data_IF_124525865340
#
_entry.id   IF_124525865340
#
_cell.length_a   1.000
_cell.length_b   1.000
_cell.length_c   1.000
_cell.angle_alpha   90.00
_cell.angle_beta   90.00
_cell.angle_gamma   90.00
#
_symmetry.space_group_name_H-M   'P 1'
#
loop_
_entity.id
_entity.type
_entity.pdbx_description
1 polymer ?
#
# COMPACT_ATOMS: atom_id res chain seq x y z
N UNK A 1 11.05 17.43 56.96
CA UNK A 1 11.61 17.29 55.35
C UNK A 1 10.21 16.73 54.29
N UNK A 2 9.21 17.22 54.10
CA UNK A 2 8.19 16.48 53.65
C UNK A 2 7.40 18.15 53.03
N UNK A 3 7.94 18.97 52.48
CA UNK A 3 7.01 20.05 51.73
C UNK A 3 7.41 20.45 50.43
N UNK A 4 8.71 19.86 49.84
CA UNK A 4 9.07 20.02 48.27
C UNK A 4 8.50 19.63 46.93
N UNK A 5 7.90 18.40 46.86
CA UNK A 5 7.34 17.74 46.09
C UNK A 5 5.80 18.11 45.67
N UNK A 6 4.72 18.75 45.92
CA UNK A 6 3.62 19.34 46.03
C UNK A 6 4.08 20.17 44.48
N UNK A 7 5.14 20.97 44.79
CA UNK A 7 4.99 21.73 43.50
C UNK A 7 5.31 21.67 42.05
N UNK A 8 5.64 20.69 41.76
CA UNK A 8 6.58 20.38 40.65
C UNK A 8 5.06 19.64 39.39
N UNK A 9 4.16 19.27 40.53
CA UNK A 9 2.99 18.53 39.62
C UNK A 9 2.82 19.86 38.76
N UNK A 10 1.90 20.68 39.45
CA UNK A 10 0.96 21.96 39.17
C UNK A 10 2.19 22.65 37.92
N UNK A 11 3.15 23.09 38.08
CA UNK A 11 3.96 23.67 36.92
C UNK A 11 3.32 22.53 35.43
N UNK A 12 3.64 21.28 35.36
CA UNK A 12 3.47 20.73 34.36
C UNK A 12 2.03 20.55 33.83
N UNK A 13 1.10 20.69 34.70
CA UNK A 13 -0.56 21.04 34.18
C UNK A 13 -0.59 22.43 33.37
N UNK A 14 -0.04 23.49 34.14
CA UNK A 14 -0.18 24.65 33.56
C UNK A 14 0.18 24.47 31.68
N UNK A 15 1.46 23.91 31.52
CA UNK A 15 2.04 23.94 30.29
C UNK A 15 0.95 23.10 29.40
N UNK A 16 0.13 21.98 29.73
CA UNK A 16 -0.72 21.24 28.72
C UNK A 16 -2.00 22.24 28.52
N UNK A 17 -2.14 22.90 29.40
CA UNK A 17 -3.40 23.94 28.94
C UNK A 17 -2.93 24.33 28.08
N UNK A 18 -1.78 25.43 27.94
CA UNK A 18 -1.37 26.41 27.23
C UNK A 18 -1.61 25.93 25.51
N UNK A 19 -0.34 24.78 25.87
CA UNK A 19 -0.70 23.62 24.17
C UNK A 19 -2.12 23.63 23.28
N UNK A 20 -2.88 23.18 24.01
CA UNK A 20 -4.10 22.81 24.05
C UNK A 20 -4.82 24.14 23.37
N UNK A 21 -4.46 25.01 24.00
CA UNK A 21 -5.78 26.92 23.77
C UNK A 21 -4.64 27.11 22.68
N UNK A 22 -3.46 27.30 22.11
CA UNK A 22 -2.96 27.71 20.50
C UNK A 22 -2.82 26.29 19.65
N UNK A 23 -3.44 25.26 19.56
CA UNK A 23 -3.85 24.43 18.77
C UNK A 23 -5.16 24.47 18.18
N UNK A 24 -6.00 24.87 19.16
CA UNK A 24 -7.62 25.43 18.62
C UNK A 24 -7.54 26.51 17.80
N UNK A 25 -7.07 27.83 17.97
CA UNK A 25 -6.31 29.02 17.82
C UNK A 25 -6.34 28.77 16.30
N UNK A 26 -5.36 28.02 15.90
CA UNK A 26 -4.43 27.73 14.55
C UNK A 26 -5.50 26.78 13.98
N UNK A 27 -5.95 25.81 14.60
CA UNK A 27 -7.59 25.11 13.58
C UNK A 27 -8.57 26.39 12.83
N UNK A 28 -9.25 26.96 13.59
CA UNK A 28 -10.07 28.32 13.35
C UNK A 28 -9.40 28.89 12.47
N UNK A 29 -8.18 29.59 12.48
CA UNK A 29 -7.58 30.22 11.41
C UNK A 29 -7.71 29.26 10.07
N UNK A 30 -6.74 27.75 10.52
CA UNK A 30 -6.79 27.24 8.98
C UNK A 30 -8.02 27.08 8.54
N UNK A 31 -9.57 26.90 8.95
CA UNK A 31 -10.86 26.51 8.24
C UNK A 31 -11.43 27.95 7.82
N UNK A 32 -10.68 29.46 8.36
CA UNK A 32 -11.28 30.73 7.76
C UNK A 32 -10.52 30.75 6.45
N UNK A 33 -9.22 29.81 6.31
CA UNK A 33 -8.75 30.78 5.01
C UNK A 33 -9.11 29.27 4.08
N UNK A 34 -9.03 28.46 4.35
CA UNK A 34 -9.67 27.38 3.88
C UNK A 34 -10.98 27.82 2.55
N UNK A 35 -12.13 28.45 3.82
CA UNK A 35 -13.49 28.97 3.40
C UNK A 35 -13.05 30.21 2.42
N UNK A 36 -12.45 30.66 2.95
CA UNK A 36 -12.05 31.90 1.59
C UNK A 36 -11.73 32.11 0.21
N UNK A 37 -10.87 30.37 0.20
CA UNK A 37 -10.14 30.21 -1.11
C UNK A 37 -11.22 29.53 -1.79
N UNK A 38 -12.19 28.79 -1.37
CA UNK A 38 -12.58 28.42 -1.65
C UNK A 38 -13.86 29.13 -2.25
N UNK A 39 -14.04 30.60 -1.54
CA UNK A 39 -15.19 31.32 -1.84
C UNK A 39 -14.64 32.21 -3.40
N UNK A 40 -13.49 32.34 -3.26
CA UNK A 40 -12.66 32.91 -4.39
C UNK A 40 -13.04 31.82 -5.63
N UNK A 41 -12.86 30.66 -5.76
CA UNK A 41 -12.89 29.70 -6.54
C UNK A 41 -13.79 29.82 -6.84
N UNK A 42 -15.16 29.84 -6.13
CA UNK A 42 -16.45 29.91 -6.43
C UNK A 42 -17.24 30.96 -7.48
N UNK A 43 -16.65 32.32 -7.35
CA UNK A 43 -16.42 33.74 -7.66
C UNK A 43 -15.77 33.67 -8.67
N UNK A 44 -14.58 32.60 -9.38
CA UNK A 44 -13.81 32.89 -10.30
C UNK A 44 -14.63 32.44 -11.58
N UNK A 45 -15.62 31.33 -11.56
CA UNK A 45 -15.71 30.13 -12.88
C UNK A 45 -17.15 30.70 -13.62
N UNK A 46 -17.05 32.24 -13.20
CA UNK A 46 -18.57 33.45 -14.09
C UNK A 46 -18.04 34.19 -15.24
N UNK A 47 -17.25 33.32 -15.91
CA UNK A 47 -16.75 34.04 -17.49
C UNK A 47 -16.00 32.94 -18.08
N UNK A 48 -16.96 32.36 -19.28
CA UNK A 48 -16.27 31.22 -20.35
C UNK A 48 -15.77 32.50 -21.37
N UNK A 49 -14.90 31.80 -21.76
CA UNK A 49 -13.92 32.81 -22.91
C UNK A 49 -13.88 32.26 -24.06
N UNK A 50 -15.46 31.41 -24.55
CA UNK A 50 -15.73 30.98 -26.08
C UNK A 50 -16.44 32.06 -26.81
N UNK A 51 -15.99 32.85 -26.92
CA UNK A 51 -16.16 34.19 -27.98
C UNK A 51 -16.25 33.73 -29.58
N UNK A 52 -17.12 33.62 -30.02
CA UNK A 52 -17.92 34.39 -31.38
C UNK A 52 -16.49 33.98 -32.00
N UNK A 53 -16.28 32.83 -32.88
CA UNK A 53 -15.80 32.51 -34.13
C UNK A 53 -17.06 32.98 -35.55
N UNK A 54 -17.37 34.29 -35.60
CA UNK A 54 -18.13 34.45 -37.35
C UNK A 54 -17.18 33.50 -38.23
N UNK A 55 -18.56 33.39 -38.98
CA UNK A 55 -18.04 32.04 -40.17
C UNK A 55 -17.46 32.72 -41.17
N UNK A 56 -17.10 31.55 -42.02
CA UNK A 56 -17.15 31.51 -43.77
C UNK A 56 -17.84 30.25 -44.11
N UNK A 57 -18.37 30.64 -45.33
CA UNK A 57 -19.12 30.08 -46.17
C UNK A 57 -18.63 29.32 -47.18
N UNK A 58 -19.14 28.18 -47.70
CA UNK A 58 -19.00 26.70 -48.94
C UNK A 58 -17.81 25.63 -48.34
N UNK A 59 -17.87 24.99 -49.06
CA UNK A 59 -18.21 23.97 -50.01
C UNK A 59 -19.03 22.77 -49.56
N UNK A 60 -19.79 22.81 -50.66
CA UNK A 60 -20.73 21.49 -51.16
C UNK A 60 -20.00 20.04 -50.91
N UNK A 61 -20.74 18.96 -50.32
CA UNK A 61 -20.61 17.78 -50.88
C UNK A 61 -20.87 16.73 -49.85
N UNK A 62 -22.48 16.76 -50.29
CA UNK A 62 -23.24 14.68 -50.00
C UNK A 62 -22.41 13.94 -49.28
N UNK A 63 -23.07 13.19 -48.46
CA UNK A 63 -23.46 11.88 -48.25
C UNK A 63 -24.37 11.64 -47.37
N UNK A 64 -25.68 11.06 -48.05
CA UNK A 64 -26.38 11.04 -47.43
C UNK A 64 -26.70 9.50 -46.55
N UNK A 65 -27.63 9.44 -45.53
CA UNK A 65 -28.58 8.34 -44.91
C UNK A 65 -27.61 6.82 -44.92
N UNK A 66 -27.95 6.98 -43.27
CA UNK A 66 -29.38 5.94 -42.72
C UNK A 66 -28.51 5.54 -41.24
N UNK A 67 -29.94 5.94 -40.77
CA UNK A 67 -29.96 5.00 -39.27
C UNK A 67 -30.49 3.69 -39.29
N UNK A 68 -29.57 2.88 -38.67
CA UNK A 68 -29.73 1.68 -38.03
C UNK A 68 -30.14 1.49 -36.61
N UNK A 69 -31.00 1.07 -35.80
CA UNK A 69 -31.63 0.09 -35.52
C UNK A 69 -30.93 -0.03 -33.85
N UNK A 70 -31.61 0.08 -32.77
CA UNK A 70 -32.05 -0.54 -31.70
C UNK A 70 -31.90 -1.86 -31.77
N UNK A 71 -31.39 -2.65 -31.41
CA UNK A 71 -31.89 -4.33 -31.07
C UNK A 71 -31.52 -4.39 -29.79
N UNK A 72 -32.90 -5.10 -29.02
CA UNK A 72 -33.07 -5.30 -27.99
C UNK A 72 -32.81 -6.99 -28.26
N UNK A 73 -32.25 -7.58 -27.40
CA UNK A 73 -31.90 -8.96 -27.04
C UNK A 73 -31.99 -9.64 -25.70
N UNK A 74 -33.17 -9.60 -25.20
CA UNK A 74 -33.45 -10.71 -24.07
C UNK A 74 -33.55 -12.82 -25.26
N UNK A 75 -33.05 -13.70 -24.06
CA UNK A 75 -32.77 -14.51 -24.50
C UNK A 75 -31.75 -15.37 -23.51
N UNK A 76 -31.87 -16.07 -23.12
CA UNK A 76 -32.59 -16.86 -22.22
C UNK A 76 -31.39 -18.42 -23.05
N UNK A 77 -30.98 -19.11 -22.24
CA UNK A 77 -31.19 -20.59 -22.11
C UNK A 77 -29.62 -21.53 -22.39
N UNK A 78 -29.48 -22.69 -21.91
CA UNK A 78 -28.85 -23.89 -22.74
C UNK A 78 -27.35 -23.84 -22.25
N UNK A 79 -26.75 -24.41 -21.66
CA UNK A 79 -26.23 -26.02 -21.26
C UNK A 79 -25.08 -26.74 -22.32
N UNK A 80 -24.26 -27.37 -21.12
CA UNK A 80 -23.27 -28.19 -21.53
C UNK A 80 -22.39 -28.16 -23.10
N UNK A 81 -20.86 -28.01 -22.24
CA UNK A 81 -20.31 -28.90 -23.38
C UNK A 81 -18.73 -29.17 -22.49
N UNK A 82 -18.46 -30.54 -22.01
CA UNK A 82 -17.72 -31.36 -21.68
C UNK A 82 -16.78 -31.54 -22.83
N UNK A 83 -15.27 -30.57 -22.40
CA UNK A 83 -13.93 -30.82 -23.21
C UNK A 83 -13.19 -31.46 -22.18
N UNK A 84 -12.89 -32.62 -22.20
CA UNK A 84 -11.61 -33.45 -21.44
C UNK A 84 -10.66 -33.67 -22.47
N UNK A 85 -9.59 -32.62 -22.47
CA UNK A 85 -8.30 -33.27 -23.15
C UNK A 85 -7.23 -33.48 -22.45
N UNK A 86 -7.30 -34.88 -22.37
CA UNK A 86 -5.67 -35.52 -21.82
C UNK A 86 -4.60 -35.74 -22.92
N UNK A 87 -3.79 -35.19 -22.67
CA UNK A 87 -2.80 -35.04 -23.38
C UNK A 87 -0.92 -35.56 -22.62
N UNK A 88 -0.77 -37.16 -22.81
CA UNK A 88 0.71 -37.29 -23.16
C UNK A 88 1.47 -37.20 -22.12
N UNK A 89 1.64 -38.03 -21.74
CA UNK A 89 3.34 -38.53 -21.07
C UNK A 89 4.07 -38.84 -22.54
N UNK A 90 5.52 -38.18 -21.79
CA UNK A 90 6.45 -38.33 -23.13
C UNK A 90 7.91 -38.55 -22.13
N UNK A 91 8.16 -39.61 -21.83
CA UNK A 91 9.91 -39.69 -21.00
C UNK A 91 10.47 -39.26 -22.33
N UNK A 92 11.19 -38.50 -21.08
CA UNK A 92 12.93 -37.91 -21.44
C UNK A 92 13.72 -38.47 -20.66
N UNK A 93 14.17 -39.42 -20.31
CA UNK A 93 15.19 -39.88 -19.26
C UNK A 93 16.45 -39.37 -20.54
N UNK A 94 17.03 -38.45 -20.00
CA UNK A 94 18.55 -38.23 -20.87
C UNK A 94 19.79 -38.88 -19.17
N UNK A 95 20.53 -39.41 -19.51
CA UNK A 95 21.57 -39.74 -18.42
C UNK A 95 22.14 -38.21 -17.68
N UNK A 96 22.41 -38.29 -16.74
CA UNK A 96 23.40 -37.91 -16.52
C UNK A 96 24.87 -38.38 -15.90
N UNK A 97 25.75 -38.30 -16.86
CA UNK A 97 26.73 -39.25 -17.04
C UNK A 97 27.85 -37.97 -16.12
N UNK A 98 27.50 -38.01 -14.84
CA UNK A 98 28.99 -37.05 -13.70
C UNK A 98 29.16 -38.23 -12.76
N UNK A 99 30.13 -38.91 -12.72
CA UNK A 99 30.79 -39.67 -11.59
C UNK A 99 31.13 -38.68 -10.75
N UNK A 100 29.90 -39.17 -9.67
CA UNK A 100 31.22 -39.49 -7.66
C UNK A 100 31.69 -37.94 -7.46
N UNK A 101 30.92 -37.43 -7.05
CA UNK A 101 30.84 -36.16 -6.32
C UNK A 101 29.62 -36.72 -5.02
N UNK A 102 30.82 -37.21 -4.09
CA UNK A 102 30.67 -37.42 -2.46
C UNK A 102 29.49 -36.41 -1.84
N UNK A 103 28.21 -36.78 -1.83
CA UNK A 103 27.90 -35.82 -1.39
C UNK A 103 28.07 -35.60 0.43
N UNK A 104 29.04 -35.17 1.00
CA UNK A 104 29.48 -35.20 2.08
C UNK A 104 28.40 -34.30 2.83
N UNK A 105 27.67 -34.95 3.57
CA UNK A 105 26.30 -34.82 4.53
C UNK A 105 26.71 -33.61 5.53
N UNK A 106 26.15 -32.28 5.47
CA UNK A 106 26.14 -30.95 6.35
C UNK A 106 25.37 -30.74 6.30
N UNK A 107 24.09 -31.16 6.13
CA UNK A 107 22.83 -30.67 7.32
C UNK A 107 22.46 -30.04 8.06
N UNK A 108 23.36 -28.98 8.47
CA UNK A 108 23.72 -27.85 9.69
C UNK A 108 22.49 -26.72 8.96
N UNK A 109 21.37 -27.06 8.59
CA UNK A 109 20.53 -25.94 8.31
C UNK A 109 20.52 -24.94 9.19
N UNK A 110 21.23 -23.95 8.99
CA UNK A 110 21.83 -22.84 9.75
C UNK A 110 20.65 -22.60 11.02
N UNK A 111 20.91 -22.53 12.14
CA UNK A 111 19.94 -22.20 12.97
C UNK A 111 19.19 -20.70 12.58
N UNK A 112 17.99 -21.13 12.55
CA UNK A 112 16.94 -20.08 11.78
C UNK A 112 17.72 -18.79 12.96
N UNK A 113 17.54 -17.54 12.19
CA UNK A 113 17.43 -16.18 12.56
C UNK A 113 16.90 -15.97 13.44
N UNK A 114 16.84 -15.85 14.53
CA UNK A 114 16.29 -15.74 16.35
C UNK A 114 15.23 -14.65 15.84
N UNK A 115 14.24 -14.75 15.95
CA UNK A 115 13.47 -13.10 16.21
C UNK A 115 13.34 -12.64 17.54
N UNK A 116 14.58 -11.87 18.07
CA UNK A 116 14.65 -11.35 19.45
C UNK A 116 13.73 -10.82 19.83
N UNK A 117 13.14 -10.07 19.71
CA UNK A 117 12.06 -9.15 19.81
C UNK A 117 10.40 -9.92 19.59
N UNK A 118 10.45 -10.62 18.55
CA UNK A 118 8.89 -11.34 18.33
C UNK A 118 7.37 -10.30 18.91
N UNK A 119 7.59 -9.20 18.62
CA UNK A 119 6.46 -8.44 19.00
C UNK A 119 5.32 -8.24 18.20
N UNK A 120 4.19 -9.04 18.71
CA UNK A 120 2.85 -8.92 18.16
C UNK A 120 2.28 -7.62 17.76
N UNK A 121 2.09 -7.31 16.66
CA UNK A 121 1.44 -5.90 16.49
C UNK A 121 -0.22 -6.33 15.70
N UNK A 122 -0.95 -6.19 16.50
CA UNK A 122 -2.97 -5.79 16.20
C UNK A 122 -3.37 -4.84 16.57
N UNK A 123 -4.38 -4.43 15.27
CA UNK A 123 -5.04 -3.08 15.28
C UNK A 123 -4.30 -1.88 15.36
N UNK A 124 -2.87 -2.06 15.17
CA UNK A 124 -1.58 -0.74 15.23
C UNK A 124 -2.79 0.67 15.02
N UNK A 125 -2.55 1.87 15.89
CA UNK A 125 -3.13 2.95 15.11
C UNK A 125 -2.77 3.72 14.09
N UNK A 126 -4.16 4.65 13.82
CA UNK A 126 -4.39 4.73 12.36
C UNK A 126 -3.30 5.79 12.19
N UNK A 127 -2.32 6.42 11.12
CA UNK A 127 -1.25 6.85 10.84
C UNK A 127 0.22 6.89 12.49
N UNK A 128 0.53 5.01 12.45
CA UNK A 128 1.59 5.12 13.14
C UNK A 128 2.67 4.05 11.76
N UNK A 129 3.62 4.05 12.01
CA UNK A 129 4.72 3.09 11.25
C UNK A 129 4.46 1.72 10.89
N UNK A 130 3.77 0.84 11.95
CA UNK A 130 2.90 -0.60 12.29
C UNK A 130 1.23 -0.36 11.14
N UNK A 131 0.87 1.32 10.96
CA UNK A 131 -0.12 0.99 10.50
C UNK A 131 -0.24 1.05 9.19
N UNK A 132 1.12 1.78 8.71
CA UNK A 132 1.19 1.68 7.27
C UNK A 132 1.77 0.36 6.77
N UNK A 133 2.40 -0.35 7.80
CA UNK A 133 2.73 -1.97 7.39
C UNK A 133 1.29 -2.90 7.34
N UNK A 134 0.23 -2.58 8.53
CA UNK A 134 -1.06 -3.46 7.95
C UNK A 134 -1.28 -3.01 7.10
N UNK A 135 -1.78 -2.07 5.96
CA UNK A 135 -2.28 -1.19 5.11
C UNK A 135 -2.21 -1.95 4.45
N UNK A 136 -0.75 -2.03 4.08
CA UNK A 136 0.25 -3.03 2.36
C UNK A 136 0.02 -4.19 2.73
N UNK A 137 -0.55 -4.90 3.75
CA UNK A 137 -0.44 -6.35 4.31
C UNK A 137 -1.93 -6.67 3.81
N UNK A 138 -2.74 -5.98 3.98
CA UNK A 138 -4.13 -5.86 3.77
C UNK A 138 -4.20 -5.96 2.40
N UNK A 139 -3.68 -4.97 2.07
CA UNK A 139 -4.23 -4.71 0.43
C UNK A 139 -3.43 -5.49 -0.47
N UNK A 140 -2.30 -6.06 -0.07
CA UNK A 140 -1.75 -7.62 -0.97
C UNK A 140 -2.67 -8.58 -0.66
N UNK A 141 -3.44 -8.97 0.62
CA UNK A 141 -4.46 -9.91 0.49
C UNK A 141 -5.70 -10.01 -0.22
N UNK A 142 -6.37 -8.73 -0.75
CA UNK A 142 -7.53 -8.28 -1.41
C UNK A 142 -7.19 -9.17 -3.22
N UNK A 143 -8.57 -9.36 -3.79
CA UNK A 143 -8.42 -10.00 -4.56
C UNK A 143 -7.93 -8.53 -6.00
N UNK A 144 -6.99 -9.36 -6.71
CA UNK A 144 -6.47 -8.49 -7.52
C UNK A 144 -7.28 -7.36 -8.47
N UNK A 145 -7.02 -5.95 -8.32
CA UNK A 145 -7.10 -4.77 -8.32
C UNK A 145 -7.04 -3.79 -8.48
N UNK A 146 -7.10 -2.24 -9.29
CA UNK A 146 -6.84 -1.35 -9.36
C UNK A 146 -6.74 -0.56 -7.79
N UNK A 147 -8.27 -0.59 -7.34
CA UNK A 147 -8.44 -0.51 -5.71
C UNK A 147 -7.58 -0.73 -4.64
N UNK A 148 -6.88 -1.95 -4.75
CA UNK A 148 -5.85 -2.48 -4.15
C UNK A 148 -4.72 -2.49 -4.18
N UNK A 149 -4.25 -2.14 -5.40
CA UNK A 149 -3.33 -1.30 -5.86
C UNK A 149 -2.94 0.16 -5.55
N UNK A 150 -3.95 0.97 -5.49
CA UNK A 150 -3.79 2.29 -5.31
C UNK A 150 -3.67 2.12 -3.46
N UNK A 151 -4.38 1.67 -2.67
CA UNK A 151 -4.13 1.49 -1.60
C UNK A 151 -2.67 1.11 -0.67
N UNK A 152 -2.25 0.00 -1.64
CA UNK A 152 -0.67 -0.64 -1.85
C UNK A 152 0.22 0.46 -1.83
N UNK A 153 0.29 1.17 -3.00
CA UNK A 153 1.13 2.73 -3.76
C UNK A 153 1.18 3.59 -2.86
N UNK A 154 -0.19 3.50 -2.19
CA UNK A 154 -0.34 5.56 -1.67
C UNK A 154 0.15 4.91 -0.13
N UNK A 155 1.14 4.33 0.20
CA UNK A 155 1.84 4.40 1.50
C UNK A 155 3.39 4.68 0.97
N UNK A 156 3.87 4.68 -0.38
CA UNK A 156 5.07 5.10 -1.34
C UNK A 156 5.33 6.46 -1.04
N UNK A 157 6.71 6.47 -0.85
CA UNK A 157 7.06 8.09 -1.35
C UNK A 157 7.06 8.24 -2.22
N UNK A 158 7.05 9.83 -2.76
CA UNK A 158 7.27 9.90 -3.98
C UNK A 158 8.13 9.66 -5.25
N UNK A 159 9.06 9.20 -4.86
CA UNK A 159 10.34 8.91 -5.00
C UNK A 159 10.43 7.45 -6.27
N UNK A 160 9.05 6.65 -5.49
CA UNK A 160 8.99 5.44 -6.40
C UNK A 160 7.70 5.68 -7.48
N UNK A 161 8.51 5.49 -8.94
CA UNK A 161 7.70 5.37 -10.03
C UNK A 161 6.40 4.58 -9.51
N UNK A 162 5.44 4.92 -9.77
CA UNK A 162 4.54 4.11 -9.89
C UNK A 162 4.29 2.81 -10.51
N UNK A 163 4.92 2.79 -11.89
CA UNK A 163 4.83 2.07 -13.42
C UNK A 163 5.91 0.73 -12.38
N UNK A 164 7.00 1.36 -11.70
CA UNK A 164 8.11 0.51 -11.40
C UNK A 164 7.30 0.15 -9.83
N UNK A 165 6.85 0.44 -9.10
CA UNK A 165 6.40 -0.43 -7.69
C UNK A 165 4.52 -1.51 -8.13
N UNK A 166 4.33 -1.48 -9.23
CA UNK A 166 3.06 -1.98 -10.20
C UNK A 166 3.72 -3.20 -10.50
N UNK A 167 4.73 -3.21 -10.95
CA UNK A 167 5.29 -4.47 -12.18
C UNK A 167 6.18 -4.95 -10.91
N UNK A 168 7.27 -4.14 -9.70
CA UNK A 168 8.24 -5.48 -9.49
C UNK A 168 7.78 -5.45 -8.12
N UNK A 169 7.08 -4.92 -7.09
CA UNK A 169 6.59 -5.23 -5.78
C UNK A 169 4.68 -5.52 -5.63
N UNK A 170 4.11 -5.04 -6.28
CA UNK A 170 2.89 -5.43 -6.08
C UNK A 170 2.84 -7.09 -6.09
N UNK A 171 3.16 -7.55 -7.60
CA UNK A 171 2.82 -8.98 -7.83
C UNK A 171 3.48 -10.11 -6.18
N UNK A 172 4.81 -9.79 -6.13
CA UNK A 172 5.75 -10.37 -4.81
C UNK A 172 4.91 -10.27 -3.68
N UNK A 173 4.53 -9.08 -3.31
CA UNK A 173 3.57 -8.80 -2.18
C UNK A 173 2.65 -9.94 -2.09
N UNK A 174 1.78 -9.82 -2.83
CA UNK A 174 0.51 -10.62 -3.62
C UNK A 174 0.76 -11.84 -2.95
N UNK A 175 2.07 -12.29 -3.66
CA UNK A 175 2.49 -13.74 -3.56
C UNK A 175 3.39 -14.35 -2.54
N UNK A 176 3.60 -13.79 -1.62
CA UNK A 176 4.33 -13.79 -0.60
C UNK A 176 3.33 -12.86 0.93
N UNK A 177 2.07 -12.52 0.79
CA UNK A 177 2.00 -11.55 2.21
C UNK A 177 1.93 -12.60 3.27
N UNK A 178 1.29 -13.68 2.82
CA UNK A 178 0.58 -14.60 3.85
C UNK A 178 1.53 -15.26 4.89
N UNK A 179 3.31 -15.79 4.11
CA UNK A 179 3.89 -15.73 5.01
C UNK A 179 4.80 -14.73 5.95
N UNK A 180 3.55 -13.72 5.77
CA UNK A 180 4.24 -12.84 7.38
C UNK A 180 2.93 -12.35 8.32
N UNK A 181 2.03 -13.24 8.05
CA UNK A 181 0.70 -12.88 8.54
C UNK A 181 0.30 -14.31 9.85
N UNK A 182 0.23 -14.47 10.91
CA UNK A 182 -0.71 -15.14 11.85
C UNK A 182 -1.73 -15.37 11.64
N UNK A 183 -2.61 -14.07 11.53
CA UNK A 183 -4.29 -14.30 11.16
C UNK A 183 -4.39 -13.05 10.56
N UNK A 184 -5.47 -13.42 9.78
CA UNK A 184 -6.03 -12.53 8.47
C UNK A 184 -7.36 -11.53 8.81
N UNK A 185 -8.03 -12.27 10.03
CA UNK A 185 -8.73 -11.41 10.88
C UNK A 185 -9.24 -11.62 12.30
N UNK A 186 -8.54 -10.96 12.75
CA UNK A 186 -8.01 -9.43 12.79
C UNK A 186 -6.38 -9.54 12.06
N UNK A 187 -6.26 -8.53 11.20
CA UNK A 187 -4.87 -8.65 10.83
C UNK A 187 -3.76 -9.19 12.15
N UNK A 188 -3.02 -9.79 11.93
CA UNK A 188 -2.02 -10.13 13.17
C UNK A 188 -0.61 -10.32 12.10
N UNK A 189 0.39 -9.53 12.49
CA UNK A 189 1.92 -10.27 11.99
C UNK A 189 3.17 -9.62 13.35
N UNK A 190 3.59 -10.12 13.02
CA UNK A 190 5.80 -9.78 13.93
C UNK A 190 5.96 -9.64 13.33
N UNK A 191 7.13 -8.48 14.33
CA UNK A 191 8.19 -7.86 14.18
C UNK A 191 9.50 -8.30 15.21
N UNK A 192 10.54 -8.60 14.05
CA UNK A 192 11.69 -9.13 15.03
C UNK A 192 12.65 -8.49 15.36
N UNK A 193 12.40 -7.26 14.69
CA UNK A 193 13.86 -6.41 14.42
C UNK A 193 13.10 -4.67 14.40
N UNK A 194 13.74 -4.16 15.11
CA UNK A 194 13.65 -2.52 15.23
C UNK A 194 14.82 -1.99 14.69
N UNK A 195 15.19 -0.97 14.16
CA UNK A 195 16.07 -0.23 14.00
C UNK A 195 15.43 1.48 13.69
N UNK A 196 16.38 2.48 14.09
CA UNK A 196 16.23 3.80 13.76
C UNK A 196 17.44 4.56 13.38
N UNK A 197 17.71 4.08 12.09
CA UNK A 197 19.15 4.82 11.70
C UNK A 197 18.98 6.00 11.69
N UNK A 198 18.06 7.02 11.31
CA UNK A 198 18.18 8.24 11.37
C UNK A 198 17.04 9.51 12.04
N UNK A 199 16.93 9.91 12.51
CA UNK A 199 15.54 10.46 12.71
C UNK A 199 14.62 11.14 12.13
N UNK A 200 13.14 10.28 12.32
CA UNK A 200 12.41 10.09 12.01
C UNK A 200 12.48 8.79 10.47
N UNK A 201 13.23 8.13 10.65
CA UNK A 201 13.38 6.47 9.84
C UNK A 201 13.13 5.61 10.58
N UNK A 202 12.67 4.31 10.48
CA UNK A 202 12.00 3.40 11.00
C UNK A 202 12.28 2.56 10.59
N UNK A 203 13.52 1.17 10.58
CA UNK A 203 13.18 -0.21 9.48
C UNK A 203 13.09 -1.44 10.33
N UNK A 204 12.12 -1.61 9.42
CA UNK A 204 11.41 -3.04 9.97
C UNK A 204 11.27 -4.45 9.90
N UNK A 205 11.77 -5.35 10.58
CA UNK A 205 11.74 -6.62 9.58
C UNK A 205 11.22 -7.98 10.36
N UNK A 206 9.87 -8.11 9.86
CA UNK A 206 8.70 -8.37 9.53
C UNK A 206 9.01 -10.16 9.96
N UNK A 207 8.32 -10.88 10.41
CA UNK A 207 8.74 -12.25 10.86
C UNK A 207 8.58 -12.92 9.40
N UNK A 208 8.94 -13.79 9.11
CA UNK A 208 8.30 -15.14 7.98
C UNK A 208 8.48 -16.13 8.32
N UNK A 209 7.05 -16.87 8.37
CA UNK A 209 6.74 -18.02 8.50
C UNK A 209 6.82 -19.20 7.56
N UNK A 210 7.80 -18.85 6.58
CA UNK A 210 8.31 -19.51 5.50
C UNK A 210 9.74 -20.02 5.81
N UNK A 211 10.08 -21.26 6.27
CA UNK A 211 11.54 -21.49 6.70
C UNK A 211 12.87 -21.21 6.03
N UNK A 212 12.55 -21.13 4.65
CA UNK A 212 13.66 -20.87 3.61
C UNK A 212 13.61 -19.47 3.55
N UNK A 213 13.05 -18.62 4.31
CA UNK A 213 12.58 -17.18 3.86
C UNK A 213 13.15 -16.42 5.03
N UNK A 214 14.26 -14.95 4.84
CA UNK A 214 14.87 -14.45 5.93
C UNK A 214 13.48 -13.02 6.21
N UNK A 215 13.23 -12.59 6.92
CA UNK A 215 12.51 -12.10 7.30
C UNK A 215 12.83 -10.30 6.78
N UNK A 216 12.17 -9.95 6.28
CA UNK A 216 12.26 -9.05 5.07
C UNK A 216 12.24 -7.17 5.38
N UNK A 217 13.14 -7.09 5.20
CA UNK A 217 12.87 -5.10 5.86
C UNK A 217 12.38 -4.75 5.36
N UNK A 218 11.43 -3.89 5.86
CA UNK A 218 10.30 -2.49 5.45
C UNK A 218 11.14 -1.41 6.05
N UNK A 219 11.77 -0.19 5.08
CA UNK A 219 12.25 1.22 5.82
C UNK A 219 10.99 2.04 5.85
N UNK A 220 10.62 2.81 6.63
CA UNK A 220 9.31 3.70 6.81
C UNK A 220 10.23 5.00 7.15
N UNK A 221 9.82 6.28 6.42
CA UNK A 221 10.88 7.33 6.45
C UNK A 221 9.14 8.40 7.00
N UNK A 222 9.12 9.45 7.99
CA UNK A 222 8.34 10.14 8.56
C UNK A 222 8.50 11.62 7.73
N UNK A 223 7.52 12.00 7.11
CA UNK A 223 7.79 13.29 6.45
C UNK A 223 6.32 14.12 6.50
N UNK A 224 6.12 15.54 6.99
CA UNK A 224 5.57 16.02 7.33
C UNK A 224 4.33 15.23 8.52
N UNK A 225 4.96 14.39 9.57
CA UNK A 225 4.46 14.09 10.41
C UNK A 225 3.74 12.42 9.64
N UNK A 226 3.61 12.27 8.72
CA UNK A 226 3.24 11.00 8.02
C UNK A 226 4.01 9.91 7.51
N UNK A 227 3.93 8.64 7.98
CA UNK A 227 4.91 7.61 7.68
C UNK A 227 4.72 6.94 6.29
N UNK A 228 5.99 7.11 5.26
CA UNK A 228 5.70 6.56 4.21
C UNK A 228 6.96 5.52 3.81
N UNK A 229 6.56 4.51 3.03
CA UNK A 229 7.75 3.60 2.89
C UNK A 229 8.79 4.17 1.80
N UNK A 230 10.12 4.15 2.12
CA UNK A 230 11.14 4.74 1.39
C UNK A 230 12.01 3.52 1.12
N UNK A 231 11.68 2.47 1.61
CA UNK A 231 11.87 0.77 0.75
C UNK A 231 11.64 0.03 1.25
N UNK A 232 11.43 -1.06 0.30
CA UNK A 232 10.38 -2.40 0.31
C UNK A 232 11.09 -3.97 -0.23
N UNK A 233 10.93 -4.59 0.86
CA UNK A 233 11.54 -5.86 -0.34
C UNK A 233 10.47 -6.76 0.19
N UNK A 234 9.23 -7.14 -0.63
CA UNK A 234 8.50 -8.55 -0.59
C UNK A 234 8.97 -9.64 -0.66
#
# INVERSE_FOLDING_TARGET
MTNLEATVGVVNNLRKIEVQTHFTRFFTLLRVVLLVECLIIVAGCGKSPYGDRKGTPLETANRANAPVSTVTREGSSSAADSATQATTDAGGQQGSLYPGVVSKGIDHAAPRPHCPVNREVRNPPEGSAEWVVADILNAALEPDGDSAFERFYGHFMAQHERGWVRQQYWPRAREHVRKYIVSENPLVYRICRELTPEPGQLKLFLRSYDEKKSDPPITLRQTAGVWRIEFYTP
#
